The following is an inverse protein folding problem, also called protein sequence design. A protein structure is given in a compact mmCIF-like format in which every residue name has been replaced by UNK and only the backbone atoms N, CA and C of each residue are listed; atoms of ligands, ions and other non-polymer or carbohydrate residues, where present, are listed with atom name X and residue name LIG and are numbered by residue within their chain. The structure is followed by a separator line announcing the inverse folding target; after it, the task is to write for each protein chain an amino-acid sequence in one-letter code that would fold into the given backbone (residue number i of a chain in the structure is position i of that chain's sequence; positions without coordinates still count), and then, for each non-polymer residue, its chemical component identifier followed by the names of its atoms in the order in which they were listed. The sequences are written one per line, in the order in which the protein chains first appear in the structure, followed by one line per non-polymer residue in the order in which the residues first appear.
data_IF_384212520230
#
_entry.id   IF_384212520230
#
_cell.length_a   1.000
_cell.length_b   1.000
_cell.length_c   1.000
_cell.angle_alpha   90.00
_cell.angle_beta   90.00
_cell.angle_gamma   90.00
#
_symmetry.space_group_name_H-M   'P 1'
#
loop_
_entity.id
_entity.type
_entity.pdbx_description
1 polymer ?
#
# COMPACT_ATOMS: atom_id res chain seq x y z
N UNK A 1 -10.85 15.08 19.79
CA UNK A 1 -10.19 15.97 20.80
C UNK A 1 -10.48 15.62 22.28
N UNK A 2 -12.09 14.92 22.50
CA UNK A 2 -13.13 14.92 23.60
C UNK A 2 -12.29 14.33 24.77
N UNK A 3 -11.29 13.44 24.73
CA UNK A 3 -10.60 12.74 25.98
C UNK A 3 -9.84 13.53 26.22
N UNK A 4 -8.71 14.27 25.92
CA UNK A 4 -7.93 14.83 26.77
C UNK A 4 -8.53 16.03 27.90
N UNK A 5 -9.64 16.53 27.15
CA UNK A 5 -10.90 17.42 27.84
C UNK A 5 -11.31 16.92 29.03
N UNK A 6 -11.70 15.78 28.95
CA UNK A 6 -12.38 15.07 30.32
C UNK A 6 -11.48 14.54 31.32
N UNK A 7 -9.98 14.85 31.29
CA UNK A 7 -8.89 14.44 31.96
C UNK A 7 -8.12 16.10 32.32
N UNK A 8 -8.64 16.76 31.84
CA UNK A 8 -8.18 18.22 31.94
C UNK A 8 -6.89 18.80 31.97
N UNK A 9 -6.61 18.11 30.56
CA UNK A 9 -4.98 17.97 30.10
C UNK A 9 -4.91 19.04 28.84
N UNK A 10 -3.42 19.49 29.04
CA UNK A 10 -3.05 20.72 27.59
C UNK A 10 -2.69 19.66 26.64
N UNK A 11 -2.60 19.66 25.86
CA UNK A 11 -2.17 19.23 24.43
C UNK A 11 -1.27 20.08 23.48
N UNK A 12 0.21 19.42 23.34
CA UNK A 12 0.69 19.51 22.56
C UNK A 12 0.98 18.66 21.60
N UNK A 13 0.56 19.02 20.31
CA UNK A 13 0.61 17.60 18.72
C UNK A 13 1.28 18.11 18.14
N UNK A 14 2.45 17.56 17.98
CA UNK A 14 3.36 17.73 16.79
C UNK A 14 4.08 19.02 16.78
N UNK A 15 4.59 20.10 18.31
CA UNK A 15 4.49 20.94 18.44
C UNK A 15 3.79 22.54 18.01
N UNK A 16 2.58 22.05 18.13
CA UNK A 16 1.20 22.77 18.06
C UNK A 16 0.58 22.46 19.13
N UNK A 17 0.53 23.73 19.63
CA UNK A 17 -0.14 23.53 21.03
C UNK A 17 -1.96 24.19 20.78
N UNK A 18 -2.89 23.18 20.17
CA UNK A 18 -4.03 23.12 20.26
C UNK A 18 -4.88 23.41 20.85
N UNK A 19 -4.43 23.78 22.55
CA UNK A 19 -5.53 23.95 23.56
C UNK A 19 -4.73 25.34 23.64
N UNK A 20 -5.93 26.25 24.21
CA UNK A 20 -5.28 27.78 24.46
C UNK A 20 -4.57 28.21 25.17
N UNK A 21 -3.53 29.09 25.33
CA UNK A 21 -2.38 29.23 26.02
C UNK A 21 -2.74 29.91 27.43
N UNK A 22 -2.20 29.25 28.56
CA UNK A 22 -2.80 30.09 30.27
C UNK A 22 -3.62 29.37 31.05
N UNK A 23 -4.56 28.34 30.03
CA UNK A 23 -5.39 27.18 30.71
C UNK A 23 -4.87 25.99 31.94
N UNK A 24 -5.42 26.45 33.01
CA UNK A 24 -4.97 25.34 34.00
C UNK A 24 -5.80 24.05 34.00
N UNK A 25 -4.17 23.30 33.51
CA UNK A 25 -4.42 21.71 33.46
C UNK A 25 -3.56 20.83 34.33
N UNK A 26 -4.28 19.68 34.49
CA UNK A 26 -3.61 18.74 35.41
C UNK A 26 -2.28 18.39 34.97
N UNK A 27 -1.77 18.24 33.30
CA UNK A 27 -0.94 17.66 33.40
C UNK A 27 -0.54 18.27 31.40
N UNK A 28 0.43 17.39 30.98
CA UNK A 28 0.50 17.62 29.73
C UNK A 28 0.83 16.61 29.00
N UNK A 29 -0.17 16.37 27.58
CA UNK A 29 -0.67 15.36 26.78
C UNK A 29 0.30 15.35 25.53
N UNK A 30 1.83 15.22 25.07
CA UNK A 30 2.39 15.34 24.23
C UNK A 30 2.56 14.47 23.44
N UNK A 31 2.25 14.57 21.64
CA UNK A 31 2.49 13.89 20.89
C UNK A 31 3.75 14.17 19.77
N UNK A 32 4.47 13.79 20.03
CA UNK A 32 6.10 13.72 19.02
C UNK A 32 5.68 12.30 17.70
N UNK A 33 6.53 12.85 16.95
CA UNK A 33 6.64 11.79 15.96
C UNK A 33 8.29 12.36 15.50
N UNK A 34 9.20 11.08 15.65
CA UNK A 34 10.64 11.12 15.28
C UNK A 34 10.86 10.99 14.04
N UNK A 35 10.08 10.56 12.82
CA UNK A 35 9.72 11.03 11.55
C UNK A 35 8.35 10.99 11.27
N UNK A 36 8.33 12.33 10.70
CA UNK A 36 6.96 12.63 9.60
C UNK A 36 7.09 12.26 8.17
N UNK A 37 5.81 11.78 7.94
CA UNK A 37 5.85 11.65 6.60
C UNK A 37 4.77 12.22 5.83
N UNK A 38 4.58 13.03 4.85
CA UNK A 38 3.24 13.09 4.14
C UNK A 38 2.60 12.05 3.63
N UNK A 39 1.31 12.37 3.62
CA UNK A 39 0.97 11.34 2.52
C UNK A 39 0.89 11.11 1.02
N UNK A 40 1.36 9.13 0.85
CA UNK A 40 1.76 9.02 -0.61
C UNK A 40 0.86 9.81 -1.42
N UNK A 41 1.59 10.30 -2.57
CA UNK A 41 0.83 10.76 -3.85
C UNK A 41 -0.39 10.56 -4.44
N UNK A 42 -1.12 10.17 -4.95
CA UNK A 42 -2.14 9.72 -5.69
C UNK A 42 -1.96 9.44 -6.93
N UNK A 43 -1.79 8.00 -7.44
CA UNK A 43 -1.91 7.54 -8.53
C UNK A 43 -3.30 7.73 -8.76
N UNK A 44 -3.72 8.27 -10.06
CA UNK A 44 -4.93 8.17 -10.90
C UNK A 44 -5.33 6.62 -11.41
N UNK A 45 -6.47 6.22 -10.79
CA UNK A 45 -6.90 4.89 -11.25
C UNK A 45 -7.37 4.69 -12.91
N UNK A 46 -7.64 5.80 -13.44
CA UNK A 46 -8.04 6.23 -14.72
C UNK A 46 -6.53 6.34 -15.89
N UNK A 47 -5.16 6.24 -15.14
CA UNK A 47 -4.16 6.48 -15.83
C UNK A 47 -3.65 5.29 -16.45
N UNK A 48 -3.29 5.21 -17.47
CA UNK A 48 -2.73 4.18 -19.00
C UNK A 48 -1.76 3.24 -17.67
N UNK A 49 -0.92 4.11 -16.99
CA UNK A 49 -0.04 3.27 -16.68
C UNK A 49 -1.07 1.96 -15.61
N UNK A 50 -1.95 2.43 -14.35
CA UNK A 50 -2.66 1.72 -14.00
C UNK A 50 -3.85 0.53 -14.66
N UNK A 51 -4.22 0.85 -16.05
CA UNK A 51 -4.48 -0.22 -16.80
C UNK A 51 -3.58 -1.27 -17.18
N UNK A 52 -2.73 -0.71 -17.90
CA UNK A 52 -1.56 -1.25 -17.98
C UNK A 52 -1.24 -2.89 -17.02
N UNK A 53 -1.21 -2.19 -15.64
CA UNK A 53 -0.70 -3.11 -14.43
C UNK A 53 -2.00 -4.06 -14.29
N UNK A 54 -3.23 -2.91 -14.05
CA UNK A 54 -4.85 -4.15 -14.17
C UNK A 54 -4.63 -5.38 -15.28
N UNK A 55 -4.44 -4.56 -16.39
CA UNK A 55 -4.75 -5.85 -17.54
C UNK A 55 -3.39 -7.24 -17.45
N UNK A 56 -2.18 -7.06 -16.59
CA UNK A 56 -0.76 -7.48 -16.54
C UNK A 56 -1.71 -8.62 -15.55
N UNK A 57 -1.81 -7.62 -14.25
CA UNK A 57 -2.26 -8.85 -13.28
C UNK A 57 -3.66 -9.92 -13.60
N UNK A 58 -4.79 -9.21 -14.29
CA UNK A 58 -5.36 -10.34 -14.90
C UNK A 58 -4.91 -11.24 -15.88
N UNK A 59 -3.68 -10.89 -16.64
CA UNK A 59 -3.05 -12.07 -17.73
C UNK A 59 -2.90 -13.05 -16.65
N UNK A 60 -1.69 -12.50 -15.68
CA UNK A 60 -1.06 -13.44 -14.63
C UNK A 60 -2.25 -14.31 -14.32
N UNK A 61 -2.87 -13.75 -13.56
CA UNK A 61 -3.77 -15.20 -12.59
C UNK A 61 -4.69 -16.02 -14.14
N UNK A 62 -4.78 -15.44 -15.28
CA UNK A 62 -5.52 -16.28 -16.07
C UNK A 62 -5.08 -17.15 -16.82
N UNK A 63 -3.03 -17.07 -16.88
CA UNK A 63 -2.05 -18.29 -17.23
C UNK A 63 -1.53 -19.23 -16.28
N UNK A 64 -2.14 -18.86 -14.83
CA UNK A 64 -1.31 -19.98 -13.89
C UNK A 64 -2.91 -20.44 -13.44
N UNK A 65 -4.06 -20.19 -13.73
CA UNK A 65 -5.35 -20.59 -12.78
C UNK A 65 -5.85 -21.06 -13.73
N UNK A 66 -6.31 -22.49 -14.31
CA UNK A 66 -6.99 -22.98 -15.09
C UNK A 66 -8.77 -23.00 -14.87
N UNK A 67 -9.88 -22.10 -15.28
CA UNK A 67 -10.88 -22.24 -15.19
C UNK A 67 -11.54 -20.88 -14.34
N UNK A 68 -10.03 -19.78 -14.08
CA UNK A 68 -10.93 -18.45 -13.84
C UNK A 68 -11.49 -18.01 -14.97
N UNK A 69 -12.59 -17.60 -15.05
CA UNK A 69 -13.74 -16.71 -16.44
C UNK A 69 -12.80 -15.03 -16.20
N UNK A 70 -12.82 -14.46 -17.33
CA UNK A 70 -12.24 -13.20 -17.43
C UNK A 70 -13.15 -12.06 -17.25
N UNK A 71 -14.23 -12.68 -17.06
CA UNK A 71 -14.86 -11.34 -16.22
C UNK A 71 -15.27 -11.57 -14.89
N UNK A 72 -14.60 -12.59 -14.28
CA UNK A 72 -14.81 -12.99 -12.80
C UNK A 72 -13.14 -11.88 -11.98
N UNK A 73 -12.35 -11.54 -12.71
CA UNK A 73 -11.49 -10.63 -12.15
C UNK A 73 -11.03 -9.27 -12.37
N UNK A 74 -11.55 -8.69 -11.50
CA UNK A 74 -11.45 -6.73 -11.49
C UNK A 74 -10.00 -6.49 -10.71
N UNK A 75 -8.98 -5.85 -11.11
CA UNK A 75 -8.10 -4.99 -10.20
C UNK A 75 -8.89 -3.93 -9.53
N UNK A 76 -8.98 -3.53 -8.34
CA UNK A 76 -9.38 -2.46 -7.51
C UNK A 76 -7.92 -1.87 -7.07
N UNK A 77 -7.98 -0.18 -7.17
CA UNK A 77 -7.29 0.37 -6.56
C UNK A 77 -7.35 0.54 -5.23
N UNK A 78 -6.30 0.51 -4.13
CA UNK A 78 -6.92 0.76 -2.56
C UNK A 78 -5.24 1.03 -2.24
N UNK A 79 -5.45 1.91 -0.98
CA UNK A 79 -4.50 2.08 -0.32
C UNK A 79 -3.93 1.48 0.64
N UNK A 80 -2.79 1.17 1.05
CA UNK A 80 -1.62 0.36 2.01
C UNK A 80 -1.34 1.39 3.06
N UNK A 81 -1.14 1.13 4.54
CA UNK A 81 -1.00 2.25 5.32
C UNK A 81 0.51 2.22 5.43
N UNK A 82 1.06 1.10 5.18
CA UNK A 82 2.69 1.18 4.71
C UNK A 82 4.04 2.02 3.80
N UNK A 83 4.32 2.79 4.65
CA UNK A 83 4.90 3.63 3.10
C UNK A 83 5.83 2.65 2.42
N UNK A 84 6.15 1.66 2.77
CA UNK A 84 7.39 1.33 2.25
C UNK A 84 9.27 2.18 1.65
N UNK A 85 9.52 1.23 0.82
CA UNK A 85 10.75 1.99 0.01
C UNK A 85 10.10 3.15 -0.95
N UNK A 86 8.80 2.93 -1.16
CA UNK A 86 7.76 3.58 -2.40
C UNK A 86 8.06 5.53 -1.83
N UNK A 87 8.63 5.76 -0.63
CA UNK A 87 8.83 6.99 0.07
C UNK A 87 9.82 7.59 -0.63
N UNK A 88 11.01 7.05 -0.73
CA UNK A 88 12.09 7.71 -1.55
C UNK A 88 11.89 7.89 -2.80
N UNK A 89 11.09 7.33 -3.50
CA UNK A 89 10.54 7.59 -5.27
C UNK A 89 9.73 8.49 -5.72
N UNK A 90 8.45 9.33 -4.24
CA UNK A 90 7.61 9.66 -4.47
C UNK A 90 8.13 11.16 -4.89
N UNK A 91 9.23 11.52 -4.88
CA UNK A 91 9.59 13.53 -6.10
C UNK A 91 10.03 12.80 -7.50
N UNK A 92 9.91 11.55 -7.85
CA UNK A 92 10.82 10.95 -8.49
C UNK A 92 10.09 10.28 -10.02
N UNK A 93 8.87 9.84 -9.39
CA UNK A 93 8.00 8.95 -10.21
C UNK A 93 6.39 9.66 -9.92
N UNK A 94 5.32 10.09 -11.50
CA UNK A 94 4.49 10.38 -11.36
C UNK A 94 3.33 9.67 -10.93
N UNK A 95 3.17 7.89 -11.69
CA UNK A 95 2.31 7.01 -11.16
C UNK A 95 3.46 5.92 -10.17
N UNK A 96 3.25 5.75 -8.80
CA UNK A 96 3.56 4.84 -7.95
C UNK A 96 2.41 3.39 -7.82
N UNK A 97 2.38 2.24 -7.90
CA UNK A 97 2.01 1.13 -7.41
C UNK A 97 2.27 0.43 -6.56
N UNK A 98 1.89 -0.29 -5.41
CA UNK A 98 2.44 -1.22 -4.48
C UNK A 98 1.51 -2.76 -4.63
N UNK A 99 2.14 -2.95 -5.32
CA UNK A 99 1.00 -5.14 -5.55
C UNK A 99 2.07 -5.38 -5.64
N UNK A 100 1.91 -6.41 -5.00
CA UNK A 100 2.42 -7.84 -4.50
C UNK A 100 1.80 -8.91 -5.09
N UNK A 101 2.31 -10.12 -6.19
CA UNK A 101 1.53 -10.74 -6.96
C UNK A 101 1.66 -11.99 -6.27
N UNK A 102 0.38 -12.53 -5.70
CA UNK A 102 0.53 -13.97 -4.57
C UNK A 102 -1.03 -14.44 -4.25
N UNK A 103 -1.27 -15.39 -3.74
CA UNK A 103 -2.76 -15.85 -3.76
C UNK A 103 -2.75 -15.59 -1.99
N UNK A 104 -3.01 -14.39 -1.94
CA UNK A 104 -3.51 -13.96 -0.64
C UNK A 104 -4.63 -14.58 -0.15
N UNK A 105 -5.39 -14.78 -0.62
CA UNK A 105 -6.78 -15.49 -0.55
C UNK A 105 -6.83 -17.17 -0.29
N UNK A 106 -6.03 -17.70 0.91
CA UNK A 106 -5.30 -18.97 0.86
C UNK A 106 -4.06 -18.77 1.07
N UNK A 107 -3.35 -20.36 0.95
CA UNK A 107 -1.71 -20.62 1.47
C UNK A 107 -0.53 -20.48 0.74
N UNK A 108 -1.31 -18.77 -0.24
CA UNK A 108 0.03 -18.54 -1.16
C UNK A 108 1.32 -17.64 -0.95
N UNK A 109 0.45 -17.26 0.51
CA UNK A 109 1.84 -16.28 1.09
C UNK A 109 1.37 -16.17 2.59
N UNK A 110 2.14 -17.15 3.09
CA UNK A 110 2.09 -17.85 4.51
C UNK A 110 2.82 -16.96 5.74
N UNK A 111 2.65 -16.48 7.00
CA UNK A 111 3.14 -16.44 8.19
C UNK A 111 4.60 -15.57 7.56
N UNK A 112 4.11 -14.19 7.10
CA UNK A 112 4.83 -13.51 7.15
C UNK A 112 5.28 -12.52 7.77
N UNK A 113 6.84 -12.54 8.23
CA UNK A 113 7.11 -11.84 9.54
C UNK A 113 7.59 -13.10 10.36
N UNK A 114 7.61 -14.20 10.19
CA UNK A 114 7.65 -15.55 11.60
C UNK A 114 8.54 -16.25 10.64
N UNK A 115 9.14 -17.05 11.79
CA UNK A 115 9.88 -18.41 11.56
C UNK A 115 9.42 -19.02 10.36
N UNK A 116 7.86 -19.44 10.02
CA UNK A 116 7.32 -20.43 9.23
C UNK A 116 7.19 -19.70 8.09
N UNK A 117 7.60 -18.43 7.35
CA UNK A 117 7.62 -18.08 6.47
C UNK A 117 7.96 -19.02 5.11
N UNK A 118 6.49 -18.98 4.42
CA UNK A 118 6.62 -19.95 3.38
C UNK A 118 5.26 -19.42 2.28
N UNK A 119 5.71 -20.31 0.86
CA UNK A 119 4.71 -20.33 -0.53
C UNK A 119 5.03 -21.11 -1.25
N UNK A 120 3.93 -21.71 -1.82
CA UNK A 120 3.71 -22.77 -2.53
C UNK A 120 4.68 -22.81 -3.78
N UNK A 121 5.01 -23.58 -4.28
CA UNK A 121 5.92 -23.71 -5.56
C UNK A 121 5.40 -23.36 -6.45
N UNK A 122 4.05 -23.78 -7.11
CA UNK A 122 3.13 -23.04 -7.82
C UNK A 122 2.60 -21.45 -7.82
N UNK A 123 2.72 -21.08 -6.42
CA UNK A 123 1.90 -19.36 -6.66
C UNK A 123 3.69 -18.64 -7.08
N UNK A 124 4.60 -19.31 -6.61
CA UNK A 124 6.37 -18.85 -6.72
C UNK A 124 6.35 -19.00 -7.86
N UNK A 125 6.10 -19.70 -9.12
CA UNK A 125 6.06 -19.47 -10.71
C UNK A 125 4.93 -18.63 -11.22
N UNK A 126 3.83 -18.55 -10.36
CA UNK A 126 2.95 -17.66 -10.83
C UNK A 126 3.39 -16.51 -10.64
N UNK A 127 3.71 -16.29 -9.69
CA UNK A 127 5.07 -14.60 -9.46
C UNK A 127 5.76 -14.45 -10.19
N UNK A 128 6.30 -15.45 -10.67
CA UNK A 128 7.23 -14.84 -11.79
C UNK A 128 6.78 -14.86 -13.35
N UNK A 129 6.04 -15.39 -13.17
CA UNK A 129 5.04 -14.68 -14.87
C UNK A 129 4.53 -13.92 -14.51
N UNK A 130 3.84 -13.42 -13.61
CA UNK A 130 3.50 -12.32 -13.30
C UNK A 130 4.68 -10.75 -13.56
N UNK A 131 5.86 -11.44 -13.22
CA UNK A 131 7.21 -10.23 -12.64
C UNK A 131 7.58 -10.12 -14.09
N UNK A 132 7.37 -11.29 -14.93
CA UNK A 132 7.74 -10.86 -16.19
C UNK A 132 6.90 -10.48 -17.52
N UNK A 133 5.96 -10.43 -16.87
CA UNK A 133 4.79 -9.57 -17.88
C UNK A 133 4.76 -8.47 -18.21
N UNK A 134 5.06 -7.30 -17.02
CA UNK A 134 5.06 -5.81 -16.78
C UNK A 134 6.19 -5.59 -17.63
N UNK A 135 6.89 -6.19 -17.40
CA UNK A 135 8.39 -6.14 -18.04
C UNK A 135 8.43 -5.61 -19.97
N UNK A 136 7.52 -6.83 -20.16
CA UNK A 136 7.24 -6.92 -21.06
C UNK A 136 6.06 -5.81 -21.89
N UNK A 137 5.30 -6.03 -21.06
CA UNK A 137 3.85 -5.15 -21.62
C UNK A 137 4.56 -3.75 -21.53
N UNK A 138 5.02 -3.42 -20.97
CA UNK A 138 5.56 -1.89 -21.03
C UNK A 138 6.61 -1.64 -22.07
N UNK A 139 7.55 -2.48 -21.95
CA UNK A 139 8.69 -2.51 -23.30
C UNK A 139 7.86 -2.31 -25.19
N UNK A 140 6.56 -3.08 -24.66
CA UNK A 140 5.80 -2.92 -26.22
C UNK A 140 4.75 -1.81 -26.17
N UNK A 141 4.48 -1.13 -25.26
CA UNK A 141 3.76 0.21 -24.63
C UNK A 141 4.19 1.26 -25.06
N UNK A 142 3.14 2.02 -25.97
CA UNK A 142 3.47 3.73 -25.97
C UNK A 142 4.24 4.97 -24.43
N UNK A 143 3.62 4.52 -23.66
CA UNK A 143 4.22 4.79 -22.26
C UNK A 143 4.96 5.79 -22.40
#
# INVERSE_FOLDING_TARGET
MDLAAQFNLSVTAYGELPTAAGVSAYGILELSAPQTLEPTPITPSDAMAFRLLAGTIRTAFQTARKGVQQDALFATPGMMTGNTDTRFNWALLQHIFRYGHGNMIGRGLSGIHTVNEHISAASFVEMITFFTTPILNIDESAL
#
